data_IF_025518658023
#
_entry.id   IF_025518658023
#
_cell.length_a   1.000
_cell.length_b   1.000
_cell.length_c   1.000
_cell.angle_alpha   90.00
_cell.angle_beta   90.00
_cell.angle_gamma   90.00
#
_symmetry.space_group_name_H-M   'P 1'
#
loop_
_entity.id
_entity.type
_entity.pdbx_description
1 polymer ?
#
# COMPACT_ATOMS: atom_id res chain seq x y z
N UNK A 1 7.83 -13.96 0.49
CA UNK A 1 7.62 -15.13 -0.12
C UNK A 1 7.08 -16.28 0.62
N UNK A 2 6.11 -17.37 0.11
CA UNK A 2 5.98 -18.55 0.91
C UNK A 2 7.35 -19.02 1.84
N UNK A 3 8.61 -19.28 1.08
CA UNK A 3 9.88 -19.40 1.82
C UNK A 3 10.46 -18.63 2.91
N UNK A 4 9.59 -17.06 2.92
CA UNK A 4 10.16 -15.96 3.60
C UNK A 4 11.16 -15.14 3.18
N UNK A 5 11.44 -15.28 1.73
CA UNK A 5 11.91 -14.30 1.08
C UNK A 5 11.24 -13.27 1.02
N UNK A 6 11.77 -11.50 1.22
CA UNK A 6 11.29 -10.66 1.00
C UNK A 6 12.00 -10.05 -0.33
N UNK A 7 11.26 -9.52 -1.46
CA UNK A 7 11.43 -9.01 -2.02
C UNK A 7 11.23 -7.30 -2.22
N UNK A 8 11.74 -6.26 -2.77
CA UNK A 8 12.09 -5.04 -3.58
C UNK A 8 11.55 -4.62 -4.97
N UNK A 9 10.90 -4.11 -5.34
CA UNK A 9 10.11 -3.95 -6.68
C UNK A 9 10.76 -2.40 -7.00
N UNK A 10 11.09 -1.68 -8.03
CA UNK A 10 11.20 -0.41 -8.80
C UNK A 10 12.14 0.55 -7.65
N UNK A 11 12.21 1.73 -7.96
CA UNK A 11 12.77 2.37 -7.63
C UNK A 11 12.80 3.51 -8.49
N UNK A 12 13.62 4.81 -8.15
CA UNK A 12 14.12 5.78 -9.27
C UNK A 12 14.86 5.27 -9.70
N UNK A 13 14.57 5.47 -11.11
CA UNK A 13 16.06 4.36 -12.12
C UNK A 13 16.23 3.16 -12.17
N UNK A 14 15.05 2.54 -10.93
CA UNK A 14 15.32 1.14 -11.16
C UNK A 14 14.13 0.43 -11.56
N UNK A 15 14.33 -0.12 -13.00
CA UNK A 15 13.24 -0.75 -13.58
C UNK A 15 13.38 -2.05 -13.23
N UNK A 16 13.60 -2.85 -12.03
CA UNK A 16 13.76 -4.29 -12.00
C UNK A 16 12.89 -4.51 -10.21
N UNK A 17 13.30 -5.92 -10.14
CA UNK A 17 13.18 -6.13 -8.80
C UNK A 17 13.79 -7.05 -8.13
N UNK A 18 14.08 -7.56 -6.72
CA UNK A 18 15.16 -7.89 -6.03
C UNK A 18 14.66 -8.78 -4.98
N UNK A 19 15.41 -9.52 -4.70
CA UNK A 19 15.55 -10.47 -2.99
C UNK A 19 15.94 -9.76 -2.38
N UNK A 20 15.65 -9.58 -0.92
CA UNK A 20 16.26 -9.18 0.40
C UNK A 20 17.70 -10.32 0.60
N UNK A 21 18.53 -10.10 0.32
CA UNK A 21 19.47 -11.53 1.07
C UNK A 21 20.04 -11.65 2.22
N UNK A 22 20.53 -12.52 3.03
CA UNK A 22 20.84 -12.12 4.01
C UNK A 22 22.05 -11.48 4.71
N UNK A 23 22.63 -11.38 5.55
CA UNK A 23 23.22 -10.69 6.31
C UNK A 23 24.76 -10.88 5.45
N UNK A 24 25.44 -10.40 4.69
CA UNK A 24 27.08 -10.12 4.40
C UNK A 24 26.87 -10.79 3.08
N UNK A 25 25.37 -11.60 2.23
CA UNK A 25 25.38 -11.94 0.82
C UNK A 25 24.97 -10.80 0.23
N UNK A 26 25.15 -10.68 -0.92
CA UNK A 26 24.45 -10.16 -1.89
C UNK A 26 24.07 -10.27 -3.35
N UNK A 27 23.10 -9.71 -4.05
CA UNK A 27 22.79 -10.36 -5.41
C UNK A 27 23.97 -9.62 -6.74
N UNK A 28 24.15 -10.99 -7.33
CA UNK A 28 25.24 -10.94 -8.09
C UNK A 28 24.69 -9.99 -9.40
N UNK A 29 22.93 -9.45 -9.22
CA UNK A 29 22.63 -8.79 -10.43
C UNK A 29 21.16 -8.84 -9.89
N UNK A 30 20.39 -7.54 -10.40
CA UNK A 30 18.85 -7.16 -10.41
C UNK A 30 18.09 -7.73 -11.59
N UNK A 31 17.16 -8.00 -11.48
CA UNK A 31 16.17 -8.51 -12.41
C UNK A 31 15.61 -7.88 -13.04
N UNK A 32 15.89 -7.75 -14.28
CA UNK A 32 14.74 -6.79 -14.97
C UNK A 32 13.45 -6.93 -15.52
N UNK A 33 12.48 -5.81 -15.33
CA UNK A 33 11.13 -5.60 -15.06
C UNK A 33 10.63 -4.71 -16.20
N UNK A 34 10.43 -5.45 -17.19
CA UNK A 34 9.82 -4.12 -18.45
C UNK A 34 8.60 -3.08 -18.33
N UNK A 35 7.90 -3.88 -17.41
CA UNK A 35 6.50 -3.32 -16.76
C UNK A 35 6.87 -1.93 -15.96
N UNK A 36 8.21 -1.83 -15.40
CA UNK A 36 8.12 -0.66 -14.66
C UNK A 36 8.66 0.60 -15.39
N UNK A 37 9.71 -0.13 -16.50
CA UNK A 37 10.14 1.17 -17.84
C UNK A 37 9.14 1.66 -18.44
N UNK A 38 7.71 0.34 -19.66
CA UNK A 38 6.42 0.48 -19.59
C UNK A 38 5.24 1.49 -18.83
N UNK A 39 5.35 1.82 -17.60
CA UNK A 39 4.47 2.64 -16.98
C UNK A 39 5.36 3.60 -16.07
N UNK A 40 6.39 4.31 -16.35
CA UNK A 40 7.26 5.69 -16.22
C UNK A 40 6.67 6.52 -17.06
N UNK A 41 6.60 7.55 -16.95
CA UNK A 41 5.89 8.77 -17.40
C UNK A 41 7.25 9.71 -17.41
N UNK A 42 6.84 11.20 -17.83
CA UNK A 42 7.97 12.34 -17.50
C UNK A 42 7.89 12.54 -15.64
N UNK A 43 7.17 12.49 -14.90
CA UNK A 43 6.83 13.10 -13.68
C UNK A 43 7.56 11.96 -13.16
N UNK A 44 7.52 11.10 -13.62
CA UNK A 44 8.33 9.73 -12.54
C UNK A 44 6.75 9.01 -11.58
N UNK A 45 5.82 9.22 -12.09
CA UNK A 45 4.20 8.67 -11.20
C UNK A 45 4.31 7.38 -10.80
N UNK A 46 5.47 6.80 -11.46
CA UNK A 46 5.18 4.62 -11.03
C UNK A 46 6.55 4.64 -9.98
N UNK A 47 7.02 5.80 -8.99
CA UNK A 47 7.96 5.44 -8.44
C UNK A 47 7.68 4.62 -6.61
N UNK A 48 6.21 4.55 -6.54
CA UNK A 48 5.73 3.70 -5.55
C UNK A 48 4.33 2.75 -5.90
N UNK A 49 4.99 1.49 -6.71
CA UNK A 49 4.15 0.92 -7.34
C UNK A 49 3.57 0.29 -5.71
N UNK A 50 1.95 -0.26 -6.40
CA UNK A 50 1.24 -1.25 -5.28
C UNK A 50 2.11 -2.23 -5.19
N UNK A 51 2.34 -3.33 -4.55
CA UNK A 51 2.86 -4.33 -4.69
C UNK A 51 2.34 -5.73 -3.23
N UNK A 52 1.81 -6.33 -3.89
CA UNK A 52 0.98 -7.47 -3.19
C UNK A 52 1.47 -8.95 -2.98
N UNK A 53 1.76 -9.15 -2.16
CA UNK A 53 1.93 -11.17 -2.21
C UNK A 53 0.72 -12.01 -2.26
N UNK A 54 0.40 -12.68 -3.30
CA UNK A 54 -0.96 -13.94 -3.56
C UNK A 54 -0.41 -14.83 -2.68
N UNK A 55 -1.26 -15.92 -2.72
CA UNK A 55 -1.05 -17.18 -1.65
C UNK A 55 -0.41 -18.30 -2.60
N UNK A 56 0.17 -18.05 -3.82
CA UNK A 56 0.54 -18.94 -4.97
C UNK A 56 1.66 -18.57 -4.93
N UNK A 57 2.23 -17.70 -4.33
CA UNK A 57 3.62 -16.83 -4.44
C UNK A 57 4.05 -16.20 -5.52
N UNK A 58 2.52 -15.51 -6.37
CA UNK A 58 3.00 -14.64 -7.37
C UNK A 58 2.80 -13.36 -6.54
N UNK A 59 2.80 -12.14 -7.42
CA UNK A 59 3.42 -10.52 -6.46
C UNK A 59 2.46 -9.92 -7.64
N UNK A 60 1.09 -9.59 -7.11
CA UNK A 60 0.56 -8.60 -7.73
C UNK A 60 1.05 -7.24 -7.90
N UNK A 61 1.17 -6.83 -8.90
CA UNK A 61 1.84 -4.92 -8.87
C UNK A 61 0.94 -3.90 -9.72
N UNK A 62 0.57 -3.05 -8.82
CA UNK A 62 -0.39 -2.07 -9.75
C UNK A 62 1.27 -0.80 -9.84
N UNK A 63 1.04 -0.22 -10.74
CA UNK A 63 1.20 1.23 -11.67
C UNK A 63 1.32 1.88 -12.40
N UNK A 64 1.18 3.14 -12.22
CA UNK A 64 0.34 4.04 -12.35
C UNK A 64 -0.97 3.97 -12.83
N UNK A 65 -1.29 2.79 -14.32
CA UNK A 65 -2.12 2.94 -14.72
C UNK A 65 -2.69 1.29 -15.16
N UNK A 66 -1.89 0.90 -14.94
CA UNK A 66 -1.76 -0.78 -15.20
C UNK A 66 -1.60 -1.80 -13.97
N UNK A 67 -1.70 -3.03 -13.99
CA UNK A 67 -1.36 -3.94 -13.48
C UNK A 67 -0.80 -5.26 -13.93
N UNK A 68 -0.09 -6.00 -13.27
CA UNK A 68 0.62 -7.71 -13.82
C UNK A 68 0.86 -8.19 -12.49
N UNK A 69 0.21 -9.71 -12.30
CA UNK A 69 0.99 -10.83 -11.69
C UNK A 69 2.16 -11.27 -11.84
N UNK A 70 3.23 -11.09 -11.35
CA UNK A 70 4.27 -11.48 -11.80
C UNK A 70 4.75 -12.90 -10.69
N UNK A 71 5.30 -13.34 -11.19
CA UNK A 71 5.39 -14.83 -10.91
C UNK A 71 7.48 -14.65 -10.76
N UNK A 72 7.90 -14.26 -9.88
CA UNK A 72 9.30 -13.55 -9.47
C UNK A 72 10.13 -14.55 -9.71
N UNK A 73 9.40 -15.97 -9.58
CA UNK A 73 10.66 -17.25 -9.73
C UNK A 73 11.20 -17.72 -11.33
N UNK A 74 9.80 -17.40 -11.71
CA UNK A 74 10.12 -17.54 -13.37
C UNK A 74 9.94 -16.14 -14.21
N UNK A 75 10.25 -15.35 -13.78
CA UNK A 75 9.47 -14.29 -14.01
C UNK A 75 8.64 -14.11 -15.18
N UNK A 76 7.33 -14.97 -15.27
CA UNK A 76 6.51 -14.98 -16.09
C UNK A 76 5.40 -14.10 -15.18
N UNK A 77 4.44 -13.55 -16.34
CA UNK A 77 3.40 -12.55 -16.10
C UNK A 77 1.92 -13.81 -16.15
N UNK A 78 1.80 -13.75 -14.88
CA UNK A 78 0.24 -14.91 -14.76
C UNK A 78 -1.39 -14.23 -14.84
N UNK A 79 -2.12 -14.49 -14.93
CA UNK A 79 -3.39 -13.99 -15.21
C UNK A 79 -4.14 -13.98 -13.56
N UNK A 80 -4.43 -12.93 -13.10
CA UNK A 80 -4.97 -12.73 -11.97
C UNK A 80 -6.49 -12.94 -12.11
N UNK A 81 -7.24 -12.88 -10.86
CA UNK A 81 -8.71 -11.70 -10.75
C UNK A 81 -8.46 -10.89 -9.25
N UNK A 82 -8.10 -9.74 -9.76
CA UNK A 82 -7.96 -8.95 -8.38
C UNK A 82 -9.08 -7.53 -8.69
N UNK A 83 -9.76 -7.69 -7.24
CA UNK A 83 -10.20 -6.29 -7.46
C UNK A 83 -9.53 -5.47 -6.55
N UNK A 84 -9.21 -4.02 -7.00
CA UNK A 84 -8.07 -3.06 -6.17
C UNK A 84 -9.30 -1.93 -5.69
N UNK A 85 -9.08 -1.51 -4.47
CA UNK A 85 -9.77 -0.06 -4.33
C UNK A 85 -8.40 0.90 -3.81
N UNK A 86 -9.06 1.97 -4.71
CA UNK A 86 -8.22 3.06 -4.77
C UNK A 86 -8.74 4.11 -4.65
N UNK A 87 -7.86 5.26 -3.38
CA UNK A 87 -8.92 6.02 -2.89
C UNK A 87 -7.85 7.51 -2.65
N UNK A 88 -8.62 9.01 -3.18
CA UNK A 88 -8.13 10.19 -3.49
C UNK A 88 -6.47 9.73 -4.17
N UNK A 89 -5.22 10.42 -3.69
CA UNK A 89 -4.34 10.92 -3.80
C UNK A 89 -4.49 12.16 -5.16
N UNK A 90 -3.10 12.68 -5.73
CA UNK A 90 -3.00 13.90 -6.42
C UNK A 90 -4.14 13.94 -7.39
N UNK A 91 -4.63 14.64 -8.06
CA UNK A 91 -5.56 15.26 -8.91
C UNK A 91 -4.50 15.70 -10.42
N UNK A 92 -3.33 15.67 -9.89
CA UNK A 92 -2.45 16.34 -11.35
C UNK A 92 -1.11 15.97 -11.37
N UNK A 93 -0.62 15.40 -12.49
CA UNK A 93 -0.16 14.83 -13.25
C UNK A 93 1.32 15.76 -12.45
N UNK A 94 1.52 16.93 -12.55
CA UNK A 94 2.55 18.13 -12.37
C UNK A 94 2.35 18.23 -10.93
N UNK A 95 1.76 17.24 -9.65
CA UNK A 95 2.05 17.97 -8.35
C UNK A 95 2.85 18.23 -7.62
N UNK A 96 4.00 16.93 -8.14
CA UNK A 96 5.39 16.82 -7.44
C UNK A 96 6.04 18.43 -7.85
N UNK A 97 6.07 18.73 -9.49
CA UNK A 97 6.81 20.10 -9.62
C UNK A 97 6.42 20.88 -8.86
N UNK A 98 5.15 21.23 -8.83
CA UNK A 98 4.13 22.75 -7.92
C UNK A 98 4.47 22.63 -6.70
N UNK A 99 4.80 21.19 -6.02
CA UNK A 99 5.00 21.18 -4.77
C UNK A 99 6.48 21.69 -4.53
N UNK A 100 7.50 21.60 -5.50
CA UNK A 100 8.63 22.14 -5.24
C UNK A 100 8.89 23.55 -5.49
N UNK A 101 7.94 24.43 -5.81
CA UNK A 101 7.29 25.85 -5.87
C UNK A 101 6.34 26.13 -5.34
N UNK A 102 6.10 25.53 -4.04
CA UNK A 102 5.30 25.69 -2.80
C UNK A 102 3.94 25.70 -2.74
N UNK A 103 3.51 25.33 -4.62
CA UNK A 103 1.92 25.27 -4.99
C UNK A 103 1.25 23.66 -4.38
N UNK A 104 0.43 23.38 -3.75
CA UNK A 104 -0.33 21.96 -3.55
C UNK A 104 -1.45 22.27 -3.73
N UNK A 105 -2.17 21.64 -4.56
CA UNK A 105 -3.26 21.12 -5.05
C UNK A 105 -3.94 20.48 -3.60
N UNK A 106 -5.00 20.83 -4.10
CA UNK A 106 -6.36 19.52 -3.48
C UNK A 106 -6.26 18.41 -3.89
N UNK A 107 -6.30 17.46 -2.61
CA UNK A 107 -6.58 15.95 -3.06
C UNK A 107 -7.44 15.54 -3.89
N UNK A 108 -7.91 14.22 -4.31
CA UNK A 108 -8.74 13.87 -4.81
C UNK A 108 -9.55 13.20 -3.76
N UNK A 109 -10.96 13.52 -3.99
CA UNK A 109 -12.14 13.13 -3.39
C UNK A 109 -12.94 11.47 -3.67
N UNK A 110 -12.34 11.54 -4.11
CA UNK A 110 -13.07 9.93 -4.91
C UNK A 110 -12.30 8.49 -4.31
N UNK A 111 -13.31 7.68 -4.02
CA UNK A 111 -12.82 6.25 -4.58
C UNK A 111 -13.30 5.54 -5.14
N UNK A 112 -12.40 4.47 -5.70
CA UNK A 112 -12.98 3.93 -6.85
C UNK A 112 -12.64 2.36 -6.67
N UNK A 113 -13.17 1.10 -6.86
CA UNK A 113 -13.52 -0.01 -6.50
C UNK A 113 -13.35 -0.60 -8.67
N UNK A 114 -12.49 -1.39 -8.28
CA UNK A 114 -12.57 -2.16 -9.83
C UNK A 114 -11.76 -3.40 -9.97
N UNK A 115 -12.88 -4.40 -10.69
CA UNK A 115 -12.06 -5.65 -11.10
C UNK A 115 -10.75 -5.58 -12.54
N UNK A 116 -9.77 -5.40 -11.85
CA UNK A 116 -8.99 -4.99 -13.36
C UNK A 116 -8.57 -5.93 -14.00
N UNK A 117 -9.54 -7.02 -13.87
CA UNK A 117 -9.29 -8.50 -15.00
C UNK A 117 -10.33 -9.13 -15.74
N UNK A 118 -11.00 -8.17 -15.26
CA UNK A 118 -12.47 -8.22 -16.32
C UNK A 118 -12.02 -8.44 -17.56
N UNK A 119 -12.90 -8.95 -18.44
CA UNK A 119 -12.38 -8.26 -19.91
C UNK A 119 -13.06 -7.16 -20.38
N UNK A 120 -13.84 -6.72 -19.40
CA UNK A 120 -13.97 -4.84 -20.05
C UNK A 120 -14.18 -4.54 -18.19
N UNK A 121 -13.01 -4.38 -17.96
CA UNK A 121 -12.99 -3.81 -16.59
C UNK A 121 -13.06 -2.28 -16.21
N UNK A 122 -14.43 -1.98 -15.29
CA UNK A 122 -15.25 -1.14 -15.02
C UNK A 122 -15.50 -0.28 -13.89
N UNK A 123 -15.10 1.30 -13.37
CA UNK A 123 -14.71 1.34 -12.01
C UNK A 123 -15.88 1.75 -11.88
N UNK A 124 -15.96 1.39 -10.47
CA UNK A 124 -17.40 2.04 -10.00
C UNK A 124 -16.61 3.05 -8.44
N UNK A 125 -16.98 4.11 -9.28
CA UNK A 125 -16.52 5.45 -8.05
C UNK A 125 -17.72 5.74 -6.90
N UNK A 126 -16.94 6.43 -6.72
CA UNK A 126 -17.77 6.99 -5.26
C UNK A 126 -17.12 8.57 -4.44
N UNK A 127 -17.29 8.88 -3.30
CA UNK A 127 -17.10 10.37 -2.92
C UNK A 127 -16.08 9.59 -1.70
N UNK A 128 -15.59 9.93 -1.35
CA UNK A 128 -14.55 9.74 0.02
C UNK A 128 -15.36 11.40 0.87
N UNK A 129 -15.77 11.42 2.42
CA UNK A 129 -16.13 12.45 3.20
C UNK A 129 -15.45 13.49 3.01
N UNK A 130 -14.01 13.10 2.98
CA UNK A 130 -12.89 14.49 2.32
C UNK A 130 -11.82 13.84 1.50
N UNK A 131 -11.22 14.81 0.78
CA UNK A 131 -10.56 14.62 0.06
C UNK A 131 -9.14 14.06 0.59
N UNK A 132 -8.41 13.33 0.38
CA UNK A 132 -7.28 12.77 1.09
C UNK A 132 -6.11 12.38 -0.30
N UNK A 133 -4.69 12.22 0.33
CA UNK A 133 -3.58 11.78 -0.15
C UNK A 133 -2.20 11.92 0.91
N UNK A 134 -1.95 10.75 0.98
CA UNK A 134 -0.90 10.22 1.85
C UNK A 134 -1.32 9.30 2.93
N UNK A 135 -2.59 8.85 2.89
CA UNK A 135 -3.41 8.41 3.68
C UNK A 135 -2.71 6.71 4.14
N UNK A 136 -3.35 6.06 4.79
CA UNK A 136 -2.86 4.84 5.23
C UNK A 136 -4.47 4.00 5.32
N UNK A 137 -4.03 2.73 4.69
CA UNK A 137 -5.11 1.71 4.69
C UNK A 137 -5.01 0.71 5.38
N UNK A 138 -5.71 0.61 6.20
CA UNK A 138 -5.93 -1.31 6.42
C UNK A 138 -7.12 -1.51 6.30
N UNK A 139 -7.23 -3.16 6.19
CA UNK A 139 -7.75 -4.26 5.66
C UNK A 139 -8.26 -4.90 7.32
N UNK A 140 -9.69 -4.34 7.34
CA UNK A 140 -10.51 -4.83 8.49
C UNK A 140 -11.01 -7.17 8.48
N UNK A 141 -11.33 -7.54 9.70
CA UNK A 141 -11.34 -8.69 9.33
C UNK A 141 -13.11 -9.06 8.62
N UNK A 142 -13.85 -7.93 8.73
CA UNK A 142 -15.02 -8.29 7.80
C UNK A 142 -14.74 -7.92 6.70
N UNK A 143 -13.61 -7.57 6.18
CA UNK A 143 -13.39 -6.71 5.03
C UNK A 143 -13.88 -5.18 4.44
N UNK A 144 -14.08 -4.38 5.72
CA UNK A 144 -14.20 -3.30 5.42
C UNK A 144 -12.63 -2.83 5.29
N UNK A 145 -12.52 -1.77 5.07
CA UNK A 145 -11.20 -0.72 4.78
C UNK A 145 -11.01 0.89 5.30
N UNK A 146 -10.21 0.49 6.40
CA UNK A 146 -10.24 1.57 7.39
C UNK A 146 -9.31 2.81 7.04
N UNK A 147 -9.22 3.79 6.90
CA UNK A 147 -8.52 5.07 6.11
C UNK A 147 -8.28 5.78 7.55
N UNK A 148 -6.75 5.47 7.29
CA UNK A 148 -6.65 6.80 8.82
C UNK A 148 -5.42 8.03 7.77
N UNK A 149 -5.07 8.78 8.67
CA UNK A 149 -4.38 10.02 8.15
C UNK A 149 -4.80 10.80 6.54
N UNK A 150 -3.81 11.22 6.28
CA UNK A 150 -3.73 12.11 4.93
C UNK A 150 -4.12 13.45 4.99
N UNK A 151 -3.55 13.88 3.57
CA UNK A 151 -3.62 15.31 4.04
C UNK A 151 -4.97 16.17 2.80
N UNK A 152 -5.62 17.45 2.61
CA UNK A 152 -6.47 17.41 2.00
C UNK A 152 -5.98 18.37 0.88
N UNK A 153 -4.62 18.29 0.87
CA UNK A 153 -3.63 19.66 -0.74
C UNK A 153 -2.12 19.01 0.23
N UNK A 154 -1.21 18.73 -0.82
CA UNK A 154 0.22 18.17 -0.44
C UNK A 154 0.98 17.59 -2.06
N UNK A 155 1.81 17.33 -2.09
CA UNK A 155 2.56 16.15 -3.01
C UNK A 155 3.52 15.19 -2.39
N UNK A 156 3.88 14.22 -2.54
CA UNK A 156 4.75 13.11 -2.42
C UNK A 156 6.11 14.01 -2.14
N UNK A 157 6.91 13.96 -1.19
CA UNK A 157 8.27 14.61 -1.52
C UNK A 157 9.38 13.66 -1.58
N UNK A 158 10.59 13.82 -2.03
CA UNK A 158 11.81 13.31 -2.35
C UNK A 158 12.81 12.54 -1.54
N UNK A 159 11.95 13.09 0.47
CA UNK A 159 13.09 12.68 1.13
C UNK A 159 12.26 11.69 1.99
N UNK A 160 12.74 10.68 2.27
CA UNK A 160 11.79 9.29 2.62
C UNK A 160 12.29 9.52 4.16
N UNK A 161 11.12 9.71 5.35
CA UNK A 161 11.37 9.61 6.74
C UNK A 161 10.26 8.98 6.91
N UNK A 162 10.37 7.46 7.31
CA UNK A 162 9.34 6.69 7.67
C UNK A 162 9.21 7.05 9.52
N UNK A 163 7.98 7.78 9.92
CA UNK A 163 7.53 8.03 11.27
C UNK A 163 6.35 9.04 11.13
N UNK A 164 5.57 8.48 12.06
CA UNK A 164 4.74 9.34 12.61
C UNK A 164 5.06 10.46 12.48
N UNK A 165 4.24 11.49 11.83
CA UNK A 165 3.42 12.98 12.09
C UNK A 165 4.94 13.71 11.39
N UNK A 166 4.78 14.90 11.20
CA UNK A 166 5.72 16.29 9.84
C UNK A 166 7.12 15.85 10.24
N UNK A 167 8.09 15.59 9.98
CA UNK A 167 9.21 16.51 9.87
C UNK A 167 9.76 17.20 9.42
N UNK A 168 9.52 18.88 10.48
CA UNK A 168 9.91 20.02 9.50
C UNK A 168 11.47 19.77 10.31
N UNK A 169 12.15 20.39 9.63
CA UNK A 169 13.77 20.29 10.08
C UNK A 169 14.31 20.28 11.98
N UNK A 170 12.77 20.73 12.41
CA UNK A 170 13.41 20.94 13.87
C UNK A 170 11.90 20.76 14.04
N UNK A 171 11.80 20.25 15.61
CA UNK A 171 10.61 20.16 16.40
C UNK A 171 9.94 21.24 16.91
N UNK A 172 9.00 21.85 15.99
CA UNK A 172 8.39 23.24 16.45
C UNK A 172 7.39 23.19 17.22
N UNK A 173 7.37 23.12 18.79
CA UNK A 173 6.55 23.11 19.74
C UNK A 173 5.65 24.43 19.89
N UNK A 174 6.42 25.74 19.54
CA UNK A 174 5.77 27.02 19.75
C UNK A 174 5.48 27.21 18.27
N UNK A 175 4.13 26.90 17.68
CA UNK A 175 3.49 27.37 16.35
C UNK A 175 1.96 27.53 16.47
N UNK A 176 0.89 27.84 15.34
CA UNK A 176 -0.13 28.19 15.50
C UNK A 176 -0.28 26.39 15.55
N UNK A 177 0.21 25.32 15.07
CA UNK A 177 -0.10 24.02 14.65
C UNK A 177 1.59 23.48 15.15
N UNK A 178 1.65 22.98 16.07
CA UNK A 178 3.07 22.68 16.78
C UNK A 178 3.07 21.14 16.80
N UNK A 179 4.39 20.41 16.37
CA UNK A 179 4.67 19.45 16.01
C UNK A 179 4.30 18.44 17.48
N UNK A 180 3.26 17.36 16.82
CA UNK A 180 2.53 16.39 17.75
C UNK A 180 3.01 15.36 17.64
N UNK A 181 3.46 14.52 19.21
CA UNK A 181 4.46 13.44 19.00
C UNK A 181 3.38 12.02 19.53
N UNK A 182 2.26 12.56 19.21
CA UNK A 182 1.15 11.48 20.37
C UNK A 182 0.72 10.37 19.22
N UNK A 183 0.84 9.04 19.57
CA UNK A 183 0.27 8.34 19.16
C UNK A 183 -0.76 8.09 19.46
N UNK A 184 -2.26 8.02 18.85
CA UNK A 184 -3.55 7.81 19.17
C UNK A 184 -4.09 6.19 18.66
N UNK A 185 -4.35 5.68 19.79
CA UNK A 185 -5.12 3.90 19.56
C UNK A 185 -6.32 4.50 19.32
N UNK A 186 -7.41 3.78 18.34
CA UNK A 186 -8.77 3.55 17.60
C UNK A 186 -9.11 2.43 18.26
N UNK A 187 -10.28 2.19 19.03
CA UNK A 187 -11.14 1.50 18.71
C UNK A 187 -12.02 0.90 18.27
N UNK A 188 -12.21 -0.13 17.27
CA UNK A 188 -13.15 -0.01 16.12
C UNK A 188 -14.31 -0.67 16.42
N UNK A 189 -15.67 0.41 15.98
CA UNK A 189 -17.13 -0.50 16.84
C UNK A 189 -17.40 -1.75 17.21
N UNK A 190 -16.20 -3.05 16.58
CA UNK A 190 -16.73 -4.39 17.14
C UNK A 190 -16.05 -4.86 18.13
N UNK A 191 -15.30 -3.62 18.98
CA UNK A 191 -14.46 -4.15 19.70
C UNK A 191 -15.40 -3.15 21.18
N UNK A 192 -16.26 -2.89 20.98
CA UNK A 192 -17.61 -2.12 21.95
C UNK A 192 -17.55 -3.00 23.26
N UNK A 193 -17.03 -2.63 24.37
CA UNK A 193 -17.45 -3.13 25.97
C UNK A 193 -18.76 -4.00 25.72
N UNK A 194 -20.00 -3.27 25.17
CA UNK A 194 -21.07 -4.10 25.25
C UNK A 194 -21.22 -5.74 24.24
N UNK A 195 -20.60 -5.79 23.62
CA UNK A 195 -20.47 -7.23 22.60
C UNK A 195 -19.53 -7.68 22.83
N UNK A 196 -18.66 -7.22 24.44
CA UNK A 196 -17.67 -8.62 25.12
C UNK A 196 -18.25 -10.19 25.02
N UNK A 197 -19.34 -10.60 25.80
CA UNK A 197 -19.88 -11.25 25.64
C UNK A 197 -20.10 -12.28 24.24
N UNK A 198 -20.21 -11.59 23.23
CA UNK A 198 -19.93 -12.11 21.50
C UNK A 198 -18.62 -12.59 20.88
N UNK A 199 -17.98 -11.83 21.76
CA UNK A 199 -16.19 -11.98 20.82
C UNK A 199 -16.13 -13.78 21.62
N UNK A 200 -16.04 -14.40 20.08
CA UNK A 200 -15.32 -15.43 19.94
C UNK A 200 -14.02 -15.09 20.42
N UNK A 201 -13.83 -16.82 21.25
CA UNK A 201 -12.81 -16.93 21.98
C UNK A 201 -12.06 -18.60 21.08
N UNK A 202 -10.60 -18.26 21.00
CA UNK A 202 -9.97 -19.05 20.03
C UNK A 202 -9.61 -20.09 21.11
N UNK A 203 -9.58 -21.48 21.25
CA UNK A 203 -9.66 -22.36 22.02
C UNK A 203 -8.08 -22.31 21.55
N UNK A 204 -7.09 -22.03 22.37
CA UNK A 204 -5.66 -22.29 22.48
C UNK A 204 -5.37 -24.05 22.73
N UNK A 205 -5.76 -24.48 23.61
CA UNK A 205 -5.60 -25.92 23.69
C UNK A 205 -5.74 -26.49 22.48
N UNK A 206 -6.98 -26.43 21.40
CA UNK A 206 -7.58 -27.16 20.81
C UNK A 206 -6.93 -26.73 19.19
N UNK A 207 -6.50 -25.15 19.73
CA UNK A 207 -5.71 -24.84 18.12
C UNK A 207 -4.33 -24.85 18.11
N UNK A 208 -4.34 -25.74 16.93
CA UNK A 208 -2.71 -25.83 16.50
C UNK A 208 -2.02 -24.32 16.37
N UNK A 209 -0.68 -24.26 17.16
CA UNK A 209 0.08 -22.98 16.74
C UNK A 209 1.41 -23.24 15.72
N UNK A 210 1.58 -24.11 15.21
CA UNK A 210 2.13 -24.43 14.06
C UNK A 210 1.01 -24.50 12.92
N UNK A 211 1.36 -23.94 11.90
CA UNK A 211 0.18 -24.32 10.50
C UNK A 211 1.52 -24.68 9.26
N UNK A 212 0.69 -25.62 8.47
CA UNK A 212 1.53 -25.62 6.84
C UNK A 212 0.43 -25.59 5.83
N UNK A 213 0.96 -24.98 4.79
CA UNK A 213 -0.35 -24.59 3.58
C UNK A 213 -1.00 -25.50 3.40
N UNK A 214 -1.89 -25.16 2.78
CA UNK A 214 -2.97 -26.25 2.20
C UNK A 214 -3.45 -27.39 3.53
N UNK A 215 -3.70 -26.84 4.67
CA UNK A 215 -3.56 -27.80 6.06
C UNK A 215 -5.13 -27.28 6.72
N UNK A 216 -6.32 -28.15 6.75
CA UNK A 216 -7.28 -27.96 7.32
C UNK A 216 -7.57 -27.41 8.96
N UNK A 217 -7.93 -26.43 9.11
CA UNK A 217 -8.06 -26.18 10.82
C UNK A 217 -9.14 -26.36 11.31
N UNK A 218 -9.64 -27.02 12.31
CA UNK A 218 -10.92 -27.13 13.06
C UNK A 218 -10.28 -25.68 14.35
N UNK A 219 -11.19 -24.73 14.33
CA UNK A 219 -10.98 -23.71 15.02
C UNK A 219 -12.78 -23.53 15.75
#
# INVERSE_FOLDING_TARGET
MSDGKMMVVGDRDAHNYEFIQQEGQHNAASIKFDFLTETTDKEENNLYPFVYLNNDDNVFIFSNNRAVLLNPNTNQIGNVVVEVLICGGSAHVNSYTKGNEGVYYVALQDYGRMRITDLNPVWKRNLMPSPRLMGDMLLLPFGEVLLINGAKRGSSGRKVLVAGSNTNNRFVYDAMFPTKLRAERFSLPYLDPVLEKFKPQIDVEATPTQLAFNRKIVV
#
